data_IF_382046082756
#
_entry.id   IF_382046082756
#
_cell.length_a   1.000
_cell.length_b   1.000
_cell.length_c   1.000
_cell.angle_alpha   90.00
_cell.angle_beta   90.00
_cell.angle_gamma   90.00
#
_symmetry.space_group_name_H-M   'P 1'
#
loop_
_entity.id
_entity.type
_entity.pdbx_description
1 polymer ?
#
# COMPACT_ATOMS: atom_id res chain seq x y z
N UNK A 1 5.79 23.43 -0.37
CA UNK A 1 7.43 23.28 0.11
C UNK A 1 8.45 22.25 -0.93
N UNK A 2 8.96 22.63 -0.53
CA UNK A 2 10.14 22.11 -1.30
C UNK A 2 11.73 21.08 -0.42
N UNK A 3 11.31 19.54 -0.51
CA UNK A 3 12.56 18.70 0.34
C UNK A 3 13.26 18.34 -0.76
N UNK A 4 14.75 18.64 -1.09
CA UNK A 4 15.61 17.55 -1.78
C UNK A 4 17.11 17.64 -1.25
N UNK A 5 17.60 16.65 -1.65
CA UNK A 5 18.76 16.27 -1.46
C UNK A 5 19.17 15.68 0.33
N UNK A 6 18.12 15.18 0.68
CA UNK A 6 18.04 14.85 2.43
C UNK A 6 18.47 13.15 2.30
N UNK A 7 19.10 12.94 3.18
CA UNK A 7 19.39 11.59 3.77
C UNK A 7 18.60 11.30 5.21
N UNK A 8 17.27 10.79 4.97
CA UNK A 8 16.56 10.79 6.44
C UNK A 8 17.12 9.26 6.80
N UNK A 9 17.62 8.92 8.03
CA UNK A 9 17.31 7.82 8.76
C UNK A 9 16.90 7.91 9.99
N UNK A 10 15.16 6.87 9.81
CA UNK A 10 13.87 6.94 11.00
C UNK A 10 13.92 5.35 11.15
N UNK A 11 14.38 4.86 12.29
CA UNK A 11 14.11 3.54 12.61
C UNK A 11 12.96 3.34 13.20
N UNK A 12 12.69 4.00 13.87
CA UNK A 12 11.30 3.70 14.74
C UNK A 12 10.50 4.31 14.79
N UNK A 13 10.04 5.57 13.49
CA UNK A 13 9.04 6.45 12.94
C UNK A 13 9.40 6.37 11.33
N UNK A 14 8.34 7.17 10.88
CA UNK A 14 8.08 8.07 9.44
C UNK A 14 9.60 9.08 9.39
N UNK A 15 9.83 8.72 8.14
CA UNK A 15 10.77 9.76 7.54
C UNK A 15 10.57 10.78 6.89
N UNK A 16 9.92 11.18 5.82
CA UNK A 16 9.15 12.93 5.41
C UNK A 16 7.75 12.70 5.66
N UNK A 17 7.24 12.99 6.51
CA UNK A 17 5.94 13.34 6.65
C UNK A 17 5.02 14.24 6.39
N UNK A 18 4.14 14.71 5.41
CA UNK A 18 3.83 15.86 5.09
C UNK A 18 1.77 15.07 6.00
N UNK A 19 1.65 16.44 6.92
CA UNK A 19 0.46 16.19 7.77
C UNK A 19 -0.08 17.89 7.46
N UNK A 20 -1.65 17.46 7.85
CA UNK A 20 -2.80 18.55 7.53
C UNK A 20 -3.64 18.28 8.51
N UNK A 21 -3.55 18.92 9.20
CA UNK A 21 -3.56 18.52 10.78
C UNK A 21 -5.13 20.02 10.68
N UNK A 22 -6.17 20.35 11.86
CA UNK A 22 -6.92 21.06 12.05
C UNK A 22 -6.79 21.98 12.87
N UNK A 23 -4.99 22.31 12.86
CA UNK A 23 -4.07 22.96 14.51
C UNK A 23 -4.52 24.69 14.17
N UNK A 24 -4.96 24.87 12.77
CA UNK A 24 -5.56 26.15 12.63
C UNK A 24 -6.67 26.67 12.84
N UNK A 25 -7.30 25.54 13.23
CA UNK A 25 -8.75 26.49 13.57
C UNK A 25 -10.06 25.72 12.27
N UNK A 26 -9.18 25.70 11.38
CA UNK A 26 -9.92 25.69 10.38
C UNK A 26 -8.93 24.39 8.91
N UNK A 27 -9.45 23.75 8.29
CA UNK A 27 -9.36 22.86 7.50
C UNK A 27 -8.19 23.54 6.55
N UNK A 28 -6.94 23.18 5.98
CA UNK A 28 -6.32 23.77 5.21
C UNK A 28 -5.28 22.55 4.83
N UNK A 29 -5.37 22.70 3.07
CA UNK A 29 -4.46 21.53 2.74
C UNK A 29 -2.86 21.61 2.63
N UNK A 30 -2.10 20.50 2.59
CA UNK A 30 -0.90 20.83 2.28
C UNK A 30 -0.82 20.47 1.04
N UNK A 31 -0.27 21.62 0.58
CA UNK A 31 -0.50 21.54 -1.06
C UNK A 31 1.12 22.13 -1.52
N UNK A 32 1.52 22.47 -2.73
CA UNK A 32 2.54 22.70 -3.62
C UNK A 32 3.69 22.03 -2.77
N UNK A 33 3.65 20.81 -3.07
CA UNK A 33 4.87 19.65 -2.26
C UNK A 33 5.62 19.36 -3.57
N UNK A 34 7.30 19.44 -3.18
CA UNK A 34 7.89 18.63 -3.99
C UNK A 34 8.94 17.80 -2.83
N UNK A 35 8.90 16.30 -3.15
CA UNK A 35 10.28 15.95 -2.62
C UNK A 35 10.73 15.10 -3.38
N UNK A 36 12.53 15.73 -3.68
CA UNK A 36 13.24 15.00 -5.11
C UNK A 36 14.45 14.80 -4.68
N UNK A 37 15.31 13.49 -5.04
CA UNK A 37 16.31 13.28 -4.55
C UNK A 37 16.89 12.65 -3.33
N UNK A 38 16.13 12.81 -2.52
CA UNK A 38 16.04 11.67 -1.23
C UNK A 38 15.72 10.45 -0.68
N UNK A 39 16.81 9.87 0.29
CA UNK A 39 16.69 8.30 0.72
C UNK A 39 16.04 8.36 2.21
N UNK A 40 15.68 7.87 2.18
CA UNK A 40 14.76 7.46 3.63
C UNK A 40 15.44 5.71 4.06
N UNK A 41 15.40 5.90 5.25
CA UNK A 41 16.22 4.71 5.77
C UNK A 41 15.82 3.90 7.13
N UNK A 42 15.42 2.79 7.57
CA UNK A 42 15.63 2.39 8.80
C UNK A 42 16.93 1.65 9.64
N UNK A 43 18.33 2.09 9.34
CA UNK A 43 19.55 1.57 10.22
C UNK A 43 19.24 2.13 11.72
N UNK A 44 19.78 1.06 12.61
CA UNK A 44 20.12 1.45 13.77
C UNK A 44 20.79 2.71 14.14
N UNK A 45 19.67 3.61 14.74
CA UNK A 45 20.17 5.02 15.61
C UNK A 45 22.14 5.34 15.53
N UNK A 46 22.50 6.17 15.48
CA UNK A 46 24.10 6.33 14.84
C UNK A 46 24.15 6.01 13.99
N UNK A 47 24.44 4.41 13.41
CA UNK A 47 24.91 3.74 12.13
C UNK A 47 25.12 4.45 11.04
N UNK A 48 24.12 4.75 10.77
CA UNK A 48 24.02 5.55 9.44
C UNK A 48 25.02 6.68 9.23
N UNK A 49 25.36 7.58 10.52
CA UNK A 49 26.29 8.87 10.75
C UNK A 49 27.26 8.53 10.66
N UNK A 50 27.97 7.36 11.06
CA UNK A 50 29.35 6.48 11.43
C UNK A 50 29.84 5.78 10.40
N UNK A 51 28.61 5.92 9.29
CA UNK A 51 28.88 4.71 8.20
C UNK A 51 29.06 3.33 8.32
N UNK A 52 28.54 2.67 9.34
CA UNK A 52 28.37 1.36 9.78
C UNK A 52 27.26 0.82 9.19
N UNK A 53 25.90 1.02 9.24
CA UNK A 53 24.51 0.52 8.29
C UNK A 53 24.58 -0.04 9.31
N UNK A 54 24.41 -0.52 10.60
CA UNK A 54 24.02 -2.05 11.41
C UNK A 54 22.05 -2.22 11.41
N UNK A 55 22.01 -3.12 11.58
CA UNK A 55 20.87 -3.65 10.89
C UNK A 55 20.16 -4.68 12.11
N UNK A 56 21.01 -4.44 13.47
CA UNK A 56 20.43 -5.37 14.53
C UNK A 56 18.78 -5.12 15.29
N UNK A 57 18.89 -3.96 14.96
CA UNK A 57 17.30 -3.47 15.03
C UNK A 57 16.20 -3.88 14.20
N UNK A 58 15.51 -5.16 14.42
CA UNK A 58 14.64 -5.96 13.06
C UNK A 58 13.00 -5.44 13.72
N UNK A 59 12.87 -4.74 14.85
CA UNK A 59 11.38 -4.10 14.59
C UNK A 59 11.13 -3.05 15.36
N UNK A 60 10.71 -2.07 14.97
CA UNK A 60 9.93 -1.03 15.76
C UNK A 60 9.29 -1.16 17.13
N UNK A 61 9.01 -0.10 18.06
CA UNK A 61 7.82 -0.09 18.94
C UNK A 61 6.35 -0.73 18.81
N UNK A 62 5.95 -0.82 17.55
CA UNK A 62 4.56 -0.84 17.09
C UNK A 62 4.95 -2.08 16.45
N UNK A 63 5.93 -3.12 16.73
CA UNK A 63 6.39 -4.78 16.21
C UNK A 63 6.20 -5.05 14.72
N UNK A 64 5.93 -4.04 13.80
CA UNK A 64 6.36 -4.15 12.56
C UNK A 64 7.86 -4.13 12.43
N UNK A 65 8.67 -4.17 10.97
CA UNK A 65 9.99 -3.81 10.96
C UNK A 65 10.14 -2.47 10.81
N UNK A 66 11.88 -1.85 10.80
CA UNK A 66 11.90 -0.70 10.44
C UNK A 66 11.18 0.14 9.89
N UNK A 67 10.99 1.62 10.14
CA UNK A 67 9.88 2.52 9.71
C UNK A 67 10.25 3.49 8.08
N UNK A 68 11.09 4.11 8.50
CA UNK A 68 11.91 5.03 7.36
C UNK A 68 11.28 5.38 5.86
N UNK A 69 9.91 5.37 6.38
CA UNK A 69 9.06 5.55 5.41
C UNK A 69 8.94 7.17 4.67
N UNK A 70 8.20 7.52 3.23
CA UNK A 70 7.63 8.57 2.95
C UNK A 70 6.19 8.58 2.96
N UNK A 71 5.67 9.62 3.41
CA UNK A 71 4.07 9.36 4.14
C UNK A 71 3.25 10.74 3.86
N UNK A 72 1.90 10.65 3.56
CA UNK A 72 1.02 11.37 3.95
C UNK A 72 0.07 10.88 4.57
N UNK A 73 -0.29 11.97 6.37
CA UNK A 73 -1.02 11.51 7.35
C UNK A 73 -0.58 11.15 8.48
N UNK A 74 -0.67 10.83 9.59
CA UNK A 74 -2.35 10.17 9.63
C UNK A 74 -3.35 11.77 9.63
N UNK A 75 -3.05 12.78 10.25
CA UNK A 75 -3.44 13.93 10.54
C UNK A 75 -3.67 14.20 9.17
N UNK A 76 -5.04 14.35 8.59
CA UNK A 76 -5.13 14.93 7.34
C UNK A 76 -6.70 15.59 7.27
N UNK A 77 -7.11 16.10 8.54
CA UNK A 77 -8.11 17.06 7.89
C UNK A 77 -8.41 18.27 6.76
N UNK A 78 -6.74 18.51 6.61
CA UNK A 78 -7.12 19.67 5.12
C UNK A 78 -6.23 19.02 4.27
N UNK A 79 -6.56 17.73 3.77
CA UNK A 79 -5.90 17.00 2.90
C UNK A 79 -4.71 17.25 2.04
N UNK A 80 -4.49 16.85 0.46
CA UNK A 80 -2.73 16.69 0.52
C UNK A 80 -3.19 16.94 -1.09
N UNK A 81 -2.68 18.00 -1.74
CA UNK A 81 -3.02 18.40 -2.72
C UNK A 81 -1.61 18.83 -4.01
N UNK A 82 -1.73 18.35 -5.11
CA UNK A 82 -0.68 18.66 -5.89
C UNK A 82 0.77 18.64 -5.16
N UNK A 83 1.18 17.21 -5.51
CA UNK A 83 2.57 16.72 -5.02
C UNK A 83 3.56 15.86 -5.70
N UNK A 84 4.43 16.23 -5.82
CA UNK A 84 5.15 15.54 -6.18
C UNK A 84 6.42 14.58 -6.12
N UNK A 85 6.64 12.72 -5.72
CA UNK A 85 8.06 13.08 -5.60
C UNK A 85 8.58 11.92 -6.54
N UNK A 86 10.22 12.55 -6.02
CA UNK A 86 10.49 11.64 -7.44
C UNK A 86 12.56 11.53 -7.12
N UNK A 87 12.47 10.65 -7.80
CA UNK A 87 14.27 10.58 -8.08
C UNK A 87 14.79 9.99 -6.44
N UNK A 88 13.40 9.00 -5.58
CA UNK A 88 14.13 8.92 -4.00
C UNK A 88 14.73 7.41 -3.93
N UNK A 89 15.18 6.95 -2.87
CA UNK A 89 15.48 5.70 -2.32
C UNK A 89 14.84 5.26 -1.05
N UNK A 90 14.68 4.06 -0.89
CA UNK A 90 14.25 3.55 0.39
C UNK A 90 14.93 2.14 0.16
N UNK A 91 15.27 2.44 2.07
CA UNK A 91 16.40 0.98 1.94
C UNK A 91 15.97 1.02 3.63
N UNK A 92 15.56 -0.36 4.28
CA UNK A 92 14.66 -0.86 5.31
C UNK A 92 14.08 -0.02 5.84
N UNK A 93 12.89 -0.26 4.81
CA UNK A 93 11.87 0.85 5.18
C UNK A 93 10.16 0.29 4.78
N UNK A 94 9.08 0.97 5.29
CA UNK A 94 7.92 0.64 5.30
C UNK A 94 7.65 1.59 3.81
N UNK A 95 8.26 1.83 2.65
CA UNK A 95 7.80 1.83 1.67
C UNK A 95 6.62 3.53 1.62
N UNK A 96 5.81 3.84 0.82
CA UNK A 96 5.06 4.42 0.38
C UNK A 96 3.69 4.37 1.25
N UNK A 97 3.36 5.22 1.93
CA UNK A 97 2.18 5.84 2.40
C UNK A 97 1.07 6.82 2.72
N UNK A 98 0.26 6.87 1.10
CA UNK A 98 -0.83 7.89 1.33
C UNK A 98 -1.96 7.64 2.14
N UNK A 99 -2.22 7.95 3.05
CA UNK A 99 -3.53 7.95 3.99
C UNK A 99 -4.28 8.98 4.28
N UNK A 100 -5.89 9.00 4.38
CA UNK A 100 -6.45 9.90 4.60
C UNK A 100 -7.63 9.37 5.34
N UNK A 101 -7.60 10.00 6.57
CA UNK A 101 -8.38 8.90 7.92
C UNK A 101 -9.41 10.04 8.17
N UNK A 102 -9.33 11.42 8.74
CA UNK A 102 -10.22 12.45 9.29
C UNK A 102 -10.19 13.89 8.43
N UNK A 103 -10.80 13.22 7.05
CA UNK A 103 -11.71 13.76 6.11
C UNK A 103 -11.22 14.55 4.89
N UNK A 104 -9.87 15.02 5.18
CA UNK A 104 -9.02 15.41 3.61
C UNK A 104 -9.51 14.54 2.84
N UNK A 105 -9.09 15.53 1.42
CA UNK A 105 -9.24 15.10 0.12
C UNK A 105 -7.43 14.72 -0.28
N UNK A 106 -6.97 13.30 -0.37
CA UNK A 106 -5.62 13.25 -0.92
C UNK A 106 -5.91 12.99 -2.71
N UNK A 107 -4.99 14.06 -4.01
CA UNK A 107 -5.68 14.63 -4.90
C UNK A 107 -4.39 15.17 -5.95
N UNK A 108 -4.07 15.23 -7.40
CA UNK A 108 -3.30 15.27 -8.17
C UNK A 108 -1.67 14.81 -7.23
N UNK A 109 -1.47 13.81 -7.23
CA UNK A 109 -0.51 13.26 -6.66
C UNK A 109 0.45 12.74 -8.05
N UNK A 110 1.71 12.86 -8.14
CA UNK A 110 3.06 11.87 -9.13
C UNK A 110 3.97 11.64 -8.42
N UNK A 111 4.28 10.36 -8.57
CA UNK A 111 5.29 9.62 -7.71
C UNK A 111 5.84 8.56 -8.91
N UNK A 112 7.09 9.32 -8.68
CA UNK A 112 8.03 8.42 -9.88
C UNK A 112 9.92 8.03 -9.67
N UNK A 113 10.02 7.32 -10.25
CA UNK A 113 11.86 6.83 -10.35
C UNK A 113 11.97 6.53 -9.21
N UNK A 114 11.40 5.34 -8.41
CA UNK A 114 11.84 5.04 -7.12
C UNK A 114 12.50 3.78 -6.97
N UNK A 115 13.20 3.35 -6.06
CA UNK A 115 14.14 2.27 -5.88
C UNK A 115 13.76 1.97 -4.53
N UNK A 116 13.58 1.04 -4.39
CA UNK A 116 13.56 0.49 -2.62
C UNK A 116 13.64 -0.91 -2.77
N UNK A 117 14.54 -1.40 -1.63
CA UNK A 117 15.46 -2.30 -0.86
C UNK A 117 15.05 -2.98 0.24
N UNK A 118 14.98 -3.59 0.78
CA UNK A 118 14.35 -4.71 2.12
C UNK A 118 12.79 -4.07 2.61
N UNK A 119 12.26 -4.10 1.85
CA UNK A 119 11.07 -3.67 2.11
C UNK A 119 10.44 -4.04 3.33
N UNK A 120 9.65 -3.43 4.55
CA UNK A 120 9.37 -4.46 5.64
C UNK A 120 7.69 -4.14 5.96
N UNK A 121 7.34 -3.25 4.93
CA UNK A 121 5.77 -3.72 5.12
C UNK A 121 5.37 -3.64 3.67
N UNK A 122 4.54 -2.59 3.46
CA UNK A 122 3.69 -2.65 2.08
C UNK A 122 4.19 -1.94 1.60
N UNK A 123 4.98 -1.87 0.16
CA UNK A 123 5.65 -1.11 -1.09
C UNK A 123 4.85 0.36 -1.25
N UNK A 124 3.51 -0.15 -1.64
CA UNK A 124 2.89 1.00 -2.17
C UNK A 124 1.21 0.81 -1.44
N UNK A 125 0.90 2.07 -0.28
CA UNK A 125 0.00 1.91 0.52
C UNK A 125 -1.36 3.15 0.23
N UNK A 126 -2.74 2.68 -0.86
CA UNK A 126 -2.99 3.74 -0.49
C UNK A 126 -4.73 3.74 0.60
N UNK A 127 -4.83 4.17 1.47
CA UNK A 127 -6.04 4.01 2.56
C UNK A 127 -6.15 5.15 2.94
N UNK A 128 -7.85 5.03 2.09
CA UNK A 128 -8.97 6.12 2.34
C UNK A 128 -9.50 5.71 3.86
N UNK A 129 -9.58 5.82 5.22
CA UNK A 129 -10.31 5.58 6.48
C UNK A 129 -11.34 6.54 7.02
N UNK A 130 -11.92 6.18 7.64
CA UNK A 130 -12.54 7.40 8.65
C UNK A 130 -12.36 7.34 10.33
N UNK A 131 -11.73 7.45 10.82
CA UNK A 131 -11.05 7.99 12.02
C UNK A 131 -11.87 9.05 12.48
N UNK A 132 -12.00 10.28 11.52
CA UNK A 132 -12.88 11.52 11.84
C UNK A 132 -12.33 12.25 13.26
N UNK A 133 -10.96 12.62 13.02
CA UNK A 133 -10.28 13.02 14.59
C UNK A 133 -11.09 15.09 14.21
N UNK A 134 -11.57 15.07 13.31
CA UNK A 134 -12.10 16.41 12.99
C UNK A 134 -12.70 17.09 13.52
N UNK A 135 -13.77 18.34 13.29
CA UNK A 135 -15.00 18.63 13.74
C UNK A 135 -15.57 17.37 14.55
N UNK A 136 -17.10 17.74 14.97
CA UNK A 136 -18.21 16.57 14.84
C UNK A 136 -18.92 17.11 13.78
N UNK A 137 -19.53 16.23 12.91
CA UNK A 137 -19.59 16.17 11.34
C UNK A 137 -19.00 16.23 9.70
N UNK A 138 -17.32 15.45 10.25
CA UNK A 138 -16.54 15.77 9.09
C UNK A 138 -16.94 14.89 8.48
N UNK A 139 -17.29 14.59 7.19
CA UNK A 139 -17.09 14.03 6.20
C UNK A 139 -16.07 13.01 5.88
N UNK A 140 -16.37 11.61 5.26
CA UNK A 140 -15.42 10.71 4.97
C UNK A 140 -14.61 11.45 3.79
N UNK A 141 -13.22 11.61 3.48
CA UNK A 141 -12.52 11.76 2.72
C UNK A 141 -12.15 11.21 1.45
N UNK A 142 -11.81 11.58 0.60
CA UNK A 142 -11.41 10.74 -0.76
C UNK A 142 -9.73 10.55 -0.78
N UNK A 143 -9.37 10.06 -2.46
CA UNK A 143 -8.18 9.79 -2.44
C UNK A 143 -8.50 9.59 -4.28
N UNK A 144 -8.04 10.49 -5.21
CA UNK A 144 -7.96 10.41 -6.48
C UNK A 144 -6.68 11.15 -7.36
N UNK A 145 -6.81 10.80 -8.66
CA UNK A 145 -5.68 10.82 -9.65
C UNK A 145 -4.25 10.94 -8.89
N UNK A 146 -3.92 9.74 -8.77
CA UNK A 146 -2.61 9.45 -7.98
C UNK A 146 -1.78 8.50 -9.08
N UNK A 147 -0.58 8.68 -9.51
CA UNK A 147 0.05 8.16 -10.28
C UNK A 147 1.60 7.85 -9.93
N UNK A 148 1.60 6.54 -10.10
CA UNK A 148 2.45 5.97 -9.69
C UNK A 148 3.68 5.09 -10.55
N UNK A 149 5.09 5.74 -11.28
CA UNK A 149 5.54 4.72 -11.89
C UNK A 149 6.96 4.83 -12.22
N UNK A 150 7.86 4.09 -12.92
CA UNK A 150 9.06 4.00 -12.64
C UNK A 150 9.74 3.95 -11.26
N UNK A 151 9.04 2.17 -10.78
CA UNK A 151 9.38 1.90 -9.19
C UNK A 151 9.83 0.42 -9.63
N UNK A 152 11.08 0.65 -8.86
CA UNK A 152 11.93 -1.02 -8.64
C UNK A 152 11.87 -1.15 -6.84
N UNK A 153 11.67 -2.67 -6.89
CA UNK A 153 11.51 -2.98 -5.65
C UNK A 153 12.11 -4.52 -5.50
N UNK A 154 13.37 -4.16 -4.47
CA UNK A 154 13.91 -5.60 -4.38
C UNK A 154 14.19 -6.48 -2.56
N UNK A 155 13.81 -8.08 -2.51
CA UNK A 155 13.43 -8.20 -1.33
C UNK A 155 12.87 -7.89 -0.61
N UNK A 156 11.13 -7.41 -0.83
CA UNK A 156 9.82 -6.72 0.04
C UNK A 156 9.28 -7.88 0.71
N UNK A 157 8.93 -7.28 2.56
CA UNK A 157 8.30 -8.54 3.05
C UNK A 157 7.18 -9.35 2.11
N UNK A 158 7.00 -10.33 2.91
CA UNK A 158 5.76 -11.27 1.70
C UNK A 158 4.49 -11.01 2.65
N UNK A 159 4.54 -10.76 3.92
CA UNK A 159 3.22 -10.43 4.43
C UNK A 159 2.62 -9.35 4.22
N UNK A 160 2.90 -8.61 3.21
CA UNK A 160 1.76 -6.92 2.91
C UNK A 160 2.42 -7.32 1.04
N UNK A 161 1.18 -7.39 0.53
CA UNK A 161 1.30 -6.59 -0.74
C UNK A 161 1.49 -5.07 -1.33
N UNK A 162 1.32 -4.79 -2.20
CA UNK A 162 0.84 -3.35 -2.59
C UNK A 162 -0.62 -3.05 -2.21
N UNK A 163 -1.18 -2.64 -1.57
CA UNK A 163 -2.87 -2.40 -0.97
C UNK A 163 -3.52 -0.96 -1.59
N UNK A 164 -4.67 -1.24 -2.13
CA UNK A 164 -5.50 -0.09 -2.71
C UNK A 164 -6.87 -0.24 -1.70
N UNK A 165 -6.60 0.61 -0.41
CA UNK A 165 -8.32 0.30 -0.16
C UNK A 165 -9.07 1.43 0.31
N UNK A 166 -9.91 1.80 -0.34
CA UNK A 166 -11.34 2.41 -0.04
C UNK A 166 -11.98 2.19 0.89
N UNK A 167 -13.31 2.38 1.18
CA UNK A 167 -14.47 2.17 2.14
C UNK A 167 -15.72 1.77 1.56
N UNK A 168 -16.71 1.07 1.60
CA UNK A 168 -17.65 0.95 0.93
C UNK A 168 -18.31 2.26 0.82
N UNK A 169 -18.65 2.56 -0.47
CA UNK A 169 -19.71 4.11 -0.52
C UNK A 169 -18.71 4.61 -0.98
N UNK A 170 -17.02 4.84 -0.47
CA UNK A 170 -16.03 5.98 -1.08
C UNK A 170 -15.24 5.11 -1.61
N UNK A 171 -15.16 4.59 -2.83
CA UNK A 171 -13.94 3.97 -3.75
C UNK A 171 -12.96 5.09 -3.77
N UNK A 172 -12.02 4.61 -3.90
CA UNK A 172 -10.28 5.42 -4.31
C UNK A 172 -10.42 5.22 -5.93
N UNK A 173 -10.80 6.42 -6.68
CA UNK A 173 -11.23 6.67 -7.72
C UNK A 173 -9.53 7.08 -8.82
N UNK A 174 -9.23 6.65 -10.03
CA UNK A 174 -8.38 7.29 -10.96
C UNK A 174 -6.88 7.07 -10.45
N UNK A 175 -6.77 5.90 -10.33
CA UNK A 175 -5.08 5.50 -10.04
C UNK A 175 -4.39 4.76 -10.85
N UNK A 176 -3.13 5.29 -11.47
CA UNK A 176 -2.65 4.79 -12.16
C UNK A 176 -0.90 4.50 -11.77
N UNK A 177 -1.02 3.10 -11.98
CA UNK A 177 0.68 2.29 -11.63
C UNK A 177 1.16 1.72 -13.08
N UNK A 178 2.67 2.30 -13.61
CA UNK A 178 2.60 2.33 -14.55
C UNK A 178 4.31 1.72 -14.31
N UNK A 179 5.21 0.72 -15.57
CA UNK A 179 6.36 0.36 -14.94
C UNK A 179 7.11 0.25 -13.51
N UNK A 180 6.10 -1.03 -13.19
CA UNK A 180 6.87 -1.46 -11.80
C UNK A 180 7.00 -2.92 -11.55
N UNK A 181 8.10 -2.79 -10.72
CA UNK A 181 8.77 -4.33 -10.46
C UNK A 181 8.91 -4.12 -9.44
N UNK A 182 8.52 -5.69 -8.73
CA UNK A 182 8.74 -5.70 -7.42
C UNK A 182 9.46 -7.12 -7.11
N UNK A 183 9.89 -7.86 -6.20
CA UNK A 183 10.13 -9.09 -5.73
C UNK A 183 10.14 -9.08 -4.56
N UNK A 184 9.50 -9.89 -4.35
CA UNK A 184 8.78 -10.36 -2.71
C UNK A 184 9.86 -11.42 -2.43
N UNK A 185 9.65 -11.85 -1.17
CA UNK A 185 10.64 -12.96 -0.52
C UNK A 185 9.65 -14.51 -0.67
N UNK A 186 8.26 -14.17 -0.69
CA UNK A 186 7.05 -14.74 -0.89
C UNK A 186 6.87 -16.23 0.14
N UNK A 187 6.72 -16.88 -0.13
CA UNK A 187 6.51 -18.28 0.66
C UNK A 187 5.02 -18.38 1.69
N UNK A 188 4.25 -17.60 1.11
CA UNK A 188 2.74 -17.63 2.33
C UNK A 188 1.94 -18.29 1.51
N UNK A 189 1.15 -18.65 2.25
CA UNK A 189 -0.66 -20.00 2.02
C UNK A 189 -1.69 -19.02 2.35
N UNK A 190 -2.54 -19.21 1.09
CA UNK A 190 -4.24 -18.77 1.86
C UNK A 190 -4.94 -19.45 3.01
N UNK A 191 -4.03 -20.66 2.99
CA UNK A 191 -4.92 -21.31 4.92
C UNK A 191 -3.93 -20.33 5.58
N UNK A 192 -2.47 -20.10 5.80
CA UNK A 192 -2.38 -19.38 6.40
C UNK A 192 -2.53 -17.78 6.72
N UNK A 193 -3.47 -17.25 5.55
CA UNK A 193 -4.76 -16.05 5.29
C UNK A 193 -5.62 -16.11 6.24
N UNK A 194 -6.16 -17.40 5.95
CA UNK A 194 -7.34 -17.91 6.88
C UNK A 194 -7.58 -18.47 8.41
N UNK A 195 -6.36 -18.27 8.88
CA UNK A 195 -5.68 -18.98 10.08
C UNK A 195 -5.05 -17.68 10.44
N UNK A 196 -4.31 -16.54 10.11
CA UNK A 196 -3.93 -15.54 10.62
C UNK A 196 -2.71 -15.97 12.35
N UNK A 197 -2.20 -16.45 11.91
CA UNK A 197 -0.81 -17.45 12.64
C UNK A 197 -0.48 -15.96 13.43
N UNK A 198 -0.28 -16.16 14.83
CA UNK A 198 -0.12 -14.88 15.54
C UNK A 198 1.60 -14.54 15.04
N UNK A 199 2.41 -15.27 15.00
CA UNK A 199 4.22 -15.28 14.52
C UNK A 199 4.55 -14.61 13.45
N UNK A 200 3.35 -14.56 12.37
CA UNK A 200 2.85 -13.86 10.77
C UNK A 200 2.53 -12.63 11.01
N UNK A 201 1.49 -12.16 12.31
CA UNK A 201 0.74 -11.17 11.58
C UNK A 201 0.98 -9.76 13.19
N UNK A 202 0.64 -8.68 12.91
CA UNK A 202 0.83 -8.25 13.49
C UNK A 202 0.18 -7.86 14.66
N UNK A 203 0.18 -8.57 16.05
CA UNK A 203 -0.68 -8.31 17.05
C UNK A 203 -0.78 -6.74 17.98
N UNK A 204 -0.15 -5.50 17.11
CA UNK A 204 0.00 -4.81 17.47
C UNK A 204 -1.50 -3.56 17.35
N UNK A 205 -1.06 -3.84 15.53
CA UNK A 205 -2.42 -3.31 15.09
C UNK A 205 -3.54 -3.85 15.01
N UNK A 206 -3.67 -5.62 14.57
CA UNK A 206 -4.66 -6.38 14.70
C UNK A 206 -5.66 -6.26 15.57
N UNK A 207 -6.15 -5.31 16.16
CA UNK A 207 -7.14 -5.26 16.74
C UNK A 207 -8.94 -4.89 16.37
N UNK A 208 -9.45 -5.82 16.79
CA UNK A 208 -11.12 -6.18 16.40
C UNK A 208 -11.47 -7.15 16.18
N UNK A 209 -12.75 -7.16 15.86
CA UNK A 209 -13.42 -8.21 15.49
C UNK A 209 -13.43 -8.75 14.28
N UNK A 210 -12.96 -10.35 14.41
CA UNK A 210 -13.22 -10.91 12.79
C UNK A 210 -11.33 -10.91 11.82
N UNK A 211 -10.27 -10.21 12.64
CA UNK A 211 -8.89 -10.16 12.28
C UNK A 211 -8.32 -11.49 12.30
N UNK A 212 -8.79 -11.99 13.44
CA UNK A 212 -8.08 -12.51 13.96
C UNK A 212 -8.68 -14.43 13.35
N UNK A 213 -7.84 -15.33 13.01
CA UNK A 213 -7.99 -16.56 12.45
C UNK A 213 -9.18 -17.65 13.15
N UNK A 214 -9.76 -18.90 12.49
CA UNK A 214 -10.07 -18.72 11.59
C UNK A 214 -11.14 -17.68 11.11
N UNK A 215 -10.71 -17.14 9.92
CA UNK A 215 -11.56 -16.38 8.74
C UNK A 215 -11.62 -16.62 7.81
N UNK A 216 -12.52 -16.09 6.74
CA UNK A 216 -12.52 -16.07 5.16
C UNK A 216 -11.47 -15.35 4.42
N UNK A 217 -10.65 -16.09 4.00
CA UNK A 217 -9.14 -14.96 3.65
C UNK A 217 -9.69 -14.07 2.73
N UNK A 218 -10.65 -13.88 1.94
CA UNK A 218 -11.01 -12.91 0.87
C UNK A 218 -11.71 -11.75 1.78
N UNK A 219 -12.48 -12.06 2.75
CA UNK A 219 -13.28 -10.85 3.71
C UNK A 219 -12.54 -10.63 4.47
N UNK A 220 -11.42 -9.87 4.48
CA UNK A 220 -10.60 -9.02 5.35
C UNK A 220 -11.60 -8.02 5.97
N UNK A 221 -11.97 -8.08 7.32
CA UNK A 221 -12.81 -6.77 7.64
C UNK A 221 -11.62 -5.13 7.66
N UNK A 222 -12.94 -4.37 7.27
CA UNK A 222 -13.06 -2.97 6.77
C UNK A 222 -11.74 -2.21 7.71
N UNK A 223 -12.08 -2.16 8.75
CA UNK A 223 -11.06 -1.33 9.54
C UNK A 223 -11.11 0.19 9.42
N UNK A 224 -12.00 0.46 9.03
CA UNK A 224 -12.47 1.89 8.90
C UNK A 224 -11.92 3.53 9.95
N UNK A 225 -12.18 3.05 10.95
CA UNK A 225 -11.68 3.46 12.12
C UNK A 225 -9.77 3.03 12.78
N UNK A 226 -9.58 2.36 12.63
CA UNK A 226 -8.27 1.70 13.14
C UNK A 226 -7.14 2.71 12.80
N UNK A 227 -5.92 2.24 13.35
CA UNK A 227 -5.23 3.71 12.88
C UNK A 227 -4.43 2.93 11.21
N UNK A 228 -4.04 3.82 10.39
CA UNK A 228 -4.05 3.03 8.66
C UNK A 228 -2.78 2.69 9.04
N UNK A 229 -2.18 1.21 9.32
CA UNK A 229 -0.96 0.45 8.96
C UNK A 229 -1.49 -0.36 8.02
N UNK A 230 -1.02 -0.85 6.94
CA UNK A 230 -1.01 -2.37 6.35
C UNK A 230 -1.59 -3.68 7.07
N UNK A 231 -0.70 -3.73 8.53
CA UNK A 231 -0.63 -4.72 9.74
C UNK A 231 -2.13 -4.79 9.73
N UNK A 232 -2.73 -3.56 10.18
CA UNK A 232 -3.96 -3.57 10.53
C UNK A 232 -5.20 -4.56 9.96
N UNK A 233 -4.93 -5.35 8.57
CA UNK A 233 -5.81 -6.19 7.98
C UNK A 233 -5.11 -7.25 8.54
N UNK A 234 -4.41 -7.68 9.16
CA UNK A 234 -3.33 -8.88 9.43
C UNK A 234 -2.76 -9.15 7.76
N UNK A 235 -2.52 -10.86 7.45
CA UNK A 235 -2.09 -11.27 6.20
C UNK A 235 -3.64 -11.06 4.99
N UNK A 236 -3.45 -10.66 4.21
CA UNK A 236 -4.38 -10.37 2.76
C UNK A 236 -4.04 -11.37 2.07
N UNK A 237 -5.15 -12.05 1.26
CA UNK A 237 -5.69 -12.97 0.39
C UNK A 237 -3.96 -12.45 -1.04
N UNK A 238 -4.36 -11.51 -1.62
CA UNK A 238 -2.90 -11.37 -2.73
C UNK A 238 -1.19 -11.35 -1.84
N UNK A 239 -0.61 -11.88 -2.83
CA UNK A 239 0.79 -11.63 -2.44
C UNK A 239 1.41 -10.53 -3.79
N UNK A 240 0.63 -9.82 -4.53
CA UNK A 240 1.15 -9.06 -5.57
C UNK A 240 0.66 -7.41 -5.39
N UNK A 241 -1.14 -7.18 -5.66
CA UNK A 241 -1.64 -6.39 -5.40
C UNK A 241 -3.01 -6.54 -4.70
N UNK A 242 -3.60 -6.36 -3.79
CA UNK A 242 -4.79 -5.92 -2.52
C UNK A 242 -5.77 -4.89 -3.18
N UNK A 243 -6.33 -4.64 -3.94
CA UNK A 243 -7.58 -3.55 -4.03
C UNK A 243 -8.79 -3.97 -3.28
N UNK A 244 -8.79 -2.61 -2.85
CA UNK A 244 -10.50 -2.75 -2.22
C UNK A 244 -11.24 -1.37 -2.34
N UNK A 245 -12.69 -1.74 -2.84
CA UNK A 245 -13.08 -0.27 -2.93
C UNK A 245 -12.75 0.67 -4.46
N UNK A 246 -12.49 0.55 -4.72
CA UNK A 246 -11.68 1.44 -5.97
C UNK A 246 -12.52 1.69 -7.41
N UNK A 247 -12.15 2.51 -8.01
CA UNK A 247 -12.92 2.94 -9.05
C UNK A 247 -11.79 3.51 -10.53
N UNK A 248 -11.81 2.93 -11.32
CA UNK A 248 -11.10 3.64 -12.70
C UNK A 248 -9.33 3.35 -11.91
N UNK A 249 -9.21 2.27 -12.38
CA UNK A 249 -7.88 1.76 -12.09
C UNK A 249 -6.88 1.71 -12.95
N UNK A 250 -6.05 1.70 -13.12
CA UNK A 250 -5.13 1.80 -14.66
C UNK A 250 -3.62 0.91 -13.95
N UNK A 251 -3.25 -0.18 -14.56
CA UNK A 251 -2.16 -0.99 -14.12
C UNK A 251 -1.21 -1.18 -15.46
N UNK A 252 -0.21 -0.67 -15.98
CA UNK A 252 0.65 -1.50 -17.34
C UNK A 252 2.38 -1.16 -16.78
N UNK A 253 2.44 -2.38 -17.42
CA UNK A 253 4.22 -2.67 -17.48
C UNK A 253 3.80 -3.05 -15.81
N UNK A 254 3.78 -3.72 -15.15
CA UNK A 254 3.66 -4.46 -14.51
C UNK A 254 4.12 -5.51 -13.81
N UNK A 255 5.33 -5.49 -13.18
CA UNK A 255 6.09 -6.60 -13.01
C UNK A 255 6.24 -7.60 -11.28
N UNK A 256 5.85 -9.09 -10.76
CA UNK A 256 6.06 -9.08 -9.33
C UNK A 256 6.55 -10.56 -9.42
N UNK A 257 7.39 -11.09 -9.01
CA UNK A 257 7.97 -11.48 -8.51
C UNK A 257 8.54 -12.16 -7.16
N UNK A 258 8.33 -13.55 -6.67
CA UNK A 258 8.75 -13.87 -5.32
C UNK A 258 10.10 -14.91 -5.41
N UNK A 259 10.68 -15.10 -4.81
CA UNK A 259 12.40 -15.89 -4.48
C UNK A 259 11.48 -17.39 -3.87
N UNK A 260 10.75 -17.03 -2.96
CA UNK A 260 10.06 -18.81 -2.38
C UNK A 260 8.37 -18.59 -2.91
N UNK A 261 7.96 -19.92 -3.14
CA UNK A 261 6.67 -19.98 -3.88
C UNK A 261 5.79 -19.17 -3.28
N UNK A 262 4.59 -18.58 -3.69
CA UNK A 262 3.45 -18.52 -2.66
C UNK A 262 2.15 -18.55 -3.27
N UNK A 263 1.24 -19.26 -2.76
CA UNK A 263 0.54 -19.73 -3.14
C UNK A 263 -1.16 -19.50 -2.85
N UNK A 264 -0.81 -17.52 -2.19
CA UNK A 264 -2.13 -16.89 -2.52
C UNK A 264 -2.12 -15.99 -4.53
N UNK A 265 -3.17 -15.93 -4.92
CA UNK A 265 -3.14 -15.28 -5.87
C UNK A 265 -2.25 -14.05 -5.89
N UNK A 266 -1.90 -13.60 -7.11
CA UNK A 266 -1.56 -12.13 -7.48
C UNK A 266 -2.45 -10.99 -7.18
N UNK A 267 -3.36 -10.62 -7.51
CA UNK A 267 -4.43 -10.06 -7.46
C UNK A 267 -5.54 -10.25 -7.29
N UNK A 268 -5.94 -9.37 -6.11
CA UNK A 268 -7.52 -9.73 -6.04
C UNK A 268 -8.21 -8.08 -5.71
N UNK A 269 -8.81 -8.15 -6.27
CA UNK A 269 -9.83 -7.11 -7.06
C UNK A 269 -11.34 -7.47 -5.92
N UNK A 270 -11.68 -6.53 -5.16
CA UNK A 270 -12.73 -6.62 -4.31
C UNK A 270 -13.76 -5.28 -4.26
N UNK A 271 -15.25 -5.32 -4.85
CA UNK A 271 -15.60 -4.09 -5.06
C UNK A 271 -14.79 -3.35 -5.96
N UNK A 272 -14.71 -3.67 -7.12
CA UNK A 272 -14.02 -2.31 -7.90
C UNK A 272 -14.73 -2.24 -8.99
N UNK A 273 -14.87 -0.92 -9.92
CA UNK A 273 -15.47 -1.08 -11.02
C UNK A 273 -14.57 -0.17 -12.20
N UNK A 274 -14.16 -0.60 -12.86
CA UNK A 274 -12.98 -0.11 -14.15
C UNK A 274 -11.45 -0.60 -13.65
N UNK A 275 -11.42 -1.59 -14.14
CA UNK A 275 -10.10 -1.97 -13.51
C UNK A 275 -9.23 -2.55 -15.01
N UNK A 276 -8.33 -1.72 -15.31
CA UNK A 276 -7.19 -2.71 -16.64
C UNK A 276 -5.56 -2.56 -15.93
N UNK A 277 -5.86 -4.01 -16.64
CA UNK A 277 -4.35 -4.74 -16.78
C UNK A 277 -4.13 -5.07 -18.17
N UNK A 278 -2.83 -4.20 -18.53
CA UNK A 278 -2.07 -4.08 -20.01
C UNK A 278 -0.64 -4.73 -19.97
N UNK A 279 0.13 -5.61 -20.23
CA UNK A 279 1.32 -6.13 -20.33
C UNK A 279 2.02 -6.48 -18.47
N UNK A 280 1.53 -7.39 -17.77
CA UNK A 280 1.75 -8.00 -17.07
C UNK A 280 2.10 -9.09 -16.54
N UNK A 281 3.17 -9.39 -15.62
CA UNK A 281 4.10 -10.53 -15.40
C UNK A 281 4.06 -10.51 -13.82
N UNK A 282 2.87 -11.91 -13.57
CA UNK A 282 2.59 -11.71 -12.11
C UNK A 282 3.34 -12.98 -11.87
N UNK A 283 3.96 -13.79 -11.08
CA UNK A 283 4.31 -14.89 -10.85
C UNK A 283 3.28 -15.74 -9.76
N UNK A 284 3.27 -16.78 -10.27
CA UNK A 284 2.34 -17.75 -9.60
C UNK A 284 2.51 -18.44 -9.30
N UNK A 285 2.38 -19.73 -8.05
CA UNK A 285 2.25 -20.92 -7.94
C UNK A 285 1.34 -21.76 -8.70
N UNK A 286 1.49 -22.64 -9.92
CA UNK A 286 0.56 -23.48 -10.69
C UNK A 286 -0.99 -23.88 -9.97
N UNK A 287 -1.34 -23.69 -8.60
CA UNK A 287 -2.31 -23.87 -7.84
C UNK A 287 -2.98 -22.54 -7.76
N UNK A 288 -2.71 -21.80 -8.03
CA UNK A 288 -2.85 -20.36 -7.51
C UNK A 288 -3.47 -19.68 -8.81
N UNK A 289 -4.86 -18.75 -8.57
CA UNK A 289 -4.87 -18.15 -9.83
C UNK A 289 -4.43 -16.65 -9.70
N UNK A 290 -4.33 -16.06 -11.44
CA UNK A 290 -3.78 -15.17 -11.15
C UNK A 290 -4.30 -13.97 -10.51
N UNK A 291 -5.63 -14.17 -10.59
CA UNK A 291 -6.96 -13.14 -10.36
C UNK A 291 -8.05 -13.54 -9.78
N UNK A 292 -8.17 -12.99 -8.65
CA UNK A 292 -9.29 -12.68 -8.22
C UNK A 292 -10.80 -11.90 -8.05
N UNK A 293 -11.25 -11.90 -8.69
CA UNK A 293 -12.39 -10.89 -8.85
C UNK A 293 -13.89 -11.32 -7.96
N UNK A 294 -14.04 -10.27 -7.34
CA UNK A 294 -15.18 -9.77 -6.14
C UNK A 294 -16.10 -9.02 -6.53
N UNK A 295 -17.52 -8.84 -6.51
CA UNK A 295 -17.88 -8.03 -6.90
C UNK A 295 -17.31 -6.23 -7.97
N UNK A 296 -16.91 -6.57 -8.96
CA UNK A 296 -16.01 -6.42 -9.67
C UNK A 296 -17.17 -6.08 -11.26
N UNK A 297 -16.81 -4.96 -12.00
CA UNK A 297 -17.39 -4.19 -13.06
C UNK A 297 -16.21 -3.63 -13.62
N UNK A 298 -16.88 -4.31 -15.44
CA UNK A 298 -15.84 -3.61 -16.30
C UNK A 298 -14.37 -3.62 -16.17
N UNK A 299 -13.74 -5.15 -15.87
CA UNK A 299 -12.65 -5.80 -15.68
C UNK A 299 -12.20 -5.92 -17.42
N UNK A 300 -10.89 -5.17 -17.41
CA UNK A 300 -10.10 -6.21 -18.68
C UNK A 300 -9.01 -6.90 -18.37
N UNK A 301 -7.89 -7.51 -18.78
CA UNK A 301 -6.62 -7.86 -18.98
C UNK A 301 -6.14 -7.80 -20.03
N UNK A 302 -5.05 -7.42 -20.60
CA UNK A 302 -4.48 -8.12 -21.74
C UNK A 302 -2.86 -8.18 -21.53
N UNK A 303 -2.20 -9.26 -22.47
CA UNK A 303 -1.06 -9.50 -22.74
C UNK A 303 -0.57 -9.55 -21.35
N UNK A 304 -1.42 -10.57 -20.74
CA UNK A 304 -0.69 -11.27 -19.58
C UNK A 304 -0.19 -12.57 -19.38
N UNK A 305 0.82 -12.77 -18.82
CA UNK A 305 1.97 -13.92 -19.49
C UNK A 305 1.55 -15.09 -18.78
N UNK A 306 0.62 -14.92 -17.92
CA UNK A 306 -0.35 -16.73 -17.72
C UNK A 306 -1.90 -16.57 -17.63
N UNK A 307 -2.33 -15.70 -18.34
CA UNK A 307 -3.84 -15.89 -18.68
C UNK A 307 -3.89 -14.94 -20.56
N UNK A 308 -4.58 -15.64 -20.93
CA UNK A 308 -5.50 -14.97 -22.04
C UNK A 308 -5.87 -13.43 -22.05
N UNK A 309 -6.11 -13.23 -23.05
CA UNK A 309 -6.94 -11.47 -23.14
C UNK A 309 -8.09 -11.76 -22.53
N UNK A 310 -8.48 -11.08 -21.40
CA UNK A 310 -10.10 -11.38 -20.79
C UNK A 310 -10.70 -9.95 -20.51
N UNK A 311 -11.86 -9.90 -21.03
CA UNK A 311 -13.02 -9.08 -20.27
C UNK A 311 -13.77 -9.52 -19.52
N UNK A 312 -14.52 -9.23 -18.47
CA UNK A 312 -15.58 -9.37 -17.62
C UNK A 312 -16.47 -7.51 -17.18
N UNK A 313 -17.68 -7.95 -18.30
CA UNK A 313 -18.64 -6.69 -17.62
C UNK A 313 -18.46 -6.54 -16.44
N UNK A 314 -18.66 -7.86 -15.86
CA UNK A 314 -19.49 -8.35 -14.62
C UNK A 314 -18.98 -9.46 -13.84
N UNK A 315 -18.10 -9.32 -12.51
CA UNK A 315 -17.65 -10.81 -11.59
C UNK A 315 -18.14 -10.93 -10.50
N UNK A 316 -18.67 -11.56 -10.06
CA UNK A 316 -19.34 -11.48 -8.43
C UNK A 316 -18.54 -12.42 -7.54
N UNK A 317 -17.85 -13.44 -8.01
CA UNK A 317 -16.69 -14.37 -7.10
C UNK A 317 -16.13 -15.24 -8.52
N UNK A 318 -15.39 -14.47 -8.97
CA UNK A 318 -14.46 -15.45 -10.01
C UNK A 318 -13.01 -15.70 -9.70
N UNK A 319 -12.07 -16.61 -10.31
CA UNK A 319 -10.93 -17.18 -10.67
C UNK A 319 -10.56 -17.26 -11.51
N UNK A 320 -9.22 -16.38 -12.16
CA UNK A 320 -8.83 -16.67 -13.27
C UNK A 320 -7.50 -17.17 -13.13
#
# INVERSE_FOLDING_TARGET
VRISNCSVNAPGDDAIVLKSSYALGFARACEDVTITNCAVTGFDAGSFLDGTFKRTMERAADRDGPTGRIKFGTESNGGFKNITISNCTFERSRGLALETVDGGIIEDIAITNITMRDITNSPIFLRLGNRARGPAGTPVGAIRRVRLSHITVSNADPRYPSIIAGLPGHPIEDISLSDIHITHRGGLTLEQVAQQPADLVNTFFLRGPGLTGPRDPYAPPEQAAAYPEPSMFGLLPAHALYVRHAKNLTVRDFSVAFTAPDTRPAVVLDDVAGATFDRASLAHAPTAPTFVLRQVTDFTARSIRSLPDTTRPTAENESL
#
